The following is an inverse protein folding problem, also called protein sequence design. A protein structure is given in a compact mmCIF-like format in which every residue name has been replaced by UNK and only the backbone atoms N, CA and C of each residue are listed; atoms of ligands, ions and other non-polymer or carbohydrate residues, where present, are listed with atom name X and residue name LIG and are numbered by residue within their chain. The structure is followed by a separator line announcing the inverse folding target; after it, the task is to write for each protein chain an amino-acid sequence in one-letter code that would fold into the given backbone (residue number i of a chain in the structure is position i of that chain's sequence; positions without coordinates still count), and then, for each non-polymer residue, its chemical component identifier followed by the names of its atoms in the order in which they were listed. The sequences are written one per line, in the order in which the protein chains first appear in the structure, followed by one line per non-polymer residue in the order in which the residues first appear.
data_IF_704093050763
#
_entry.id   IF_704093050763
#
_cell.length_a   1.000
_cell.length_b   1.000
_cell.length_c   1.000
_cell.angle_alpha   90.00
_cell.angle_beta   90.00
_cell.angle_gamma   90.00
#
_symmetry.space_group_name_H-M   'P 1'
#
loop_
_entity.id
_entity.type
_entity.pdbx_description
1 polymer ?
#
# COMPACT_ATOMS: atom_id res chain seq x y z
N UNK A 1 28.22 -14.97 16.56
CA UNK A 1 27.12 -14.58 17.65
C UNK A 1 26.21 -15.06 16.74
N UNK A 2 25.33 -16.41 17.36
CA UNK A 2 24.39 -17.12 16.63
C UNK A 2 23.44 -16.60 15.60
N UNK A 3 23.54 -16.50 14.04
CA UNK A 3 22.30 -16.54 13.07
C UNK A 3 21.56 -17.88 13.79
N UNK A 4 20.61 -17.89 14.68
CA UNK A 4 19.12 -18.39 14.85
C UNK A 4 18.72 -17.96 13.58
N UNK A 5 18.69 -18.82 12.46
CA UNK A 5 17.88 -19.00 11.03
C UNK A 5 16.71 -19.05 11.49
N UNK A 6 15.75 -18.16 12.10
CA UNK A 6 14.38 -18.59 12.23
C UNK A 6 14.15 -18.99 11.18
N UNK A 7 13.49 -20.02 10.94
CA UNK A 7 13.03 -20.08 9.68
C UNK A 7 11.69 -19.79 9.21
N UNK A 8 11.83 -19.18 7.82
CA UNK A 8 10.64 -18.02 7.80
C UNK A 8 8.79 -18.86 7.68
N UNK A 9 8.08 -18.32 8.15
CA UNK A 9 6.59 -18.83 8.38
C UNK A 9 6.17 -19.35 7.51
N UNK A 10 5.45 -20.06 7.44
CA UNK A 10 4.57 -20.68 6.08
C UNK A 10 3.51 -19.23 5.76
N UNK A 11 3.47 -19.78 4.47
CA UNK A 11 2.33 -19.28 3.72
C UNK A 11 1.23 -18.50 4.21
N UNK A 12 0.89 -19.70 4.87
CA UNK A 12 -0.55 -19.63 5.58
C UNK A 12 -0.21 -18.87 7.09
N UNK A 13 0.90 -18.90 7.62
CA UNK A 13 0.83 -17.83 8.76
C UNK A 13 1.61 -16.88 8.48
N UNK A 14 2.02 -16.35 7.52
CA UNK A 14 2.33 -15.12 6.80
C UNK A 14 0.94 -13.94 6.55
N UNK A 15 0.44 -14.97 6.04
CA UNK A 15 -1.29 -14.64 5.50
C UNK A 15 -2.02 -14.01 6.73
N UNK A 16 -1.70 -14.65 7.80
CA UNK A 16 -2.69 -13.97 9.17
C UNK A 16 -1.23 -13.04 9.88
N UNK A 17 -0.10 -13.21 9.96
CA UNK A 17 0.73 -11.99 10.54
C UNK A 17 0.10 -10.44 9.58
N UNK A 18 0.51 -10.86 8.62
CA UNK A 18 0.24 -9.49 7.94
C UNK A 18 -1.65 -9.02 7.79
N UNK A 19 -2.74 -10.22 7.76
CA UNK A 19 -4.05 -9.50 8.28
C UNK A 19 -4.12 -9.08 9.41
N UNK A 20 -3.19 -9.64 10.19
CA UNK A 20 -3.35 -9.00 11.76
C UNK A 20 -2.74 -7.25 11.44
N UNK A 21 -1.65 -7.35 11.21
CA UNK A 21 -1.15 -6.03 11.01
C UNK A 21 -1.97 -4.65 10.39
N UNK A 22 -2.83 -5.33 9.27
CA UNK A 22 -3.61 -4.92 8.20
C UNK A 22 -4.48 -4.28 9.34
N UNK A 23 -5.55 -5.12 9.64
CA UNK A 23 -7.07 -4.93 10.80
C UNK A 23 -6.90 -4.23 12.28
N UNK A 24 -5.41 -4.42 12.75
CA UNK A 24 -4.73 -3.95 13.80
C UNK A 24 -5.08 -2.46 13.48
N UNK A 25 -4.32 -1.55 12.28
CA UNK A 25 -3.74 -0.39 11.87
C UNK A 25 -2.17 -0.28 12.49
N UNK A 26 -2.09 -1.39 12.38
CA UNK A 26 -0.07 -1.37 12.54
C UNK A 26 0.24 -1.64 13.84
N UNK A 27 -0.50 -1.39 15.00
CA UNK A 27 -0.22 -1.53 16.48
C UNK A 27 -1.77 -2.33 17.51
N UNK A 28 -2.65 -1.96 16.65
CA UNK A 28 -4.02 -2.76 17.34
C UNK A 28 -3.84 -3.99 17.63
N UNK A 29 -5.21 -4.69 17.94
CA UNK A 29 -5.89 -5.80 17.95
C UNK A 29 -6.96 -6.36 17.13
N UNK A 30 -6.81 -7.14 16.40
CA UNK A 30 -7.40 -8.19 15.68
C UNK A 30 -8.13 -9.00 15.84
N UNK A 31 -9.55 -8.82 15.64
CA UNK A 31 -10.69 -10.00 16.47
C UNK A 31 -10.59 -11.32 15.37
N UNK A 32 -10.96 -12.36 16.60
CA UNK A 32 -10.97 -13.31 15.43
C UNK A 32 -12.29 -13.27 14.09
N UNK A 33 -13.42 -12.53 14.77
CA UNK A 33 -14.36 -12.36 13.68
C UNK A 33 -13.42 -11.65 12.54
N UNK A 34 -12.86 -10.32 12.55
CA UNK A 34 -12.38 -9.58 11.72
C UNK A 34 -11.53 -10.17 10.69
N UNK A 35 -10.82 -11.87 11.20
CA UNK A 35 -9.57 -12.38 10.29
C UNK A 35 -10.09 -13.53 9.55
N UNK A 36 -11.07 -14.09 10.70
CA UNK A 36 -11.83 -15.16 9.84
C UNK A 36 -12.76 -14.26 8.56
N UNK A 37 -13.38 -13.15 8.57
CA UNK A 37 -13.77 -12.14 7.19
C UNK A 37 -12.70 -12.15 6.36
N UNK A 38 -11.86 -11.20 6.65
CA UNK A 38 -10.49 -10.54 5.99
C UNK A 38 -9.80 -11.90 5.09
N UNK A 39 -9.57 -13.56 5.58
CA UNK A 39 -9.23 -14.42 5.30
C UNK A 39 -10.06 -15.52 4.35
N UNK A 40 -11.30 -15.06 4.61
CA UNK A 40 -12.04 -15.84 4.36
C UNK A 40 -11.97 -17.73 4.60
N UNK A 41 -12.35 -17.32 6.11
CA UNK A 41 -11.23 -18.87 6.68
C UNK A 41 -12.74 -19.05 8.14
N UNK A 42 -12.71 -20.36 8.47
CA UNK A 42 -13.38 -21.18 9.64
C UNK A 42 -12.80 -20.05 10.71
N UNK A 43 -13.91 -19.27 11.81
CA UNK A 43 -13.50 -18.88 12.92
C UNK A 43 -12.86 -20.19 13.89
N UNK A 44 -12.88 -21.32 14.11
CA UNK A 44 -12.26 -22.67 14.45
C UNK A 44 -11.03 -22.37 14.22
N UNK A 45 -10.94 -22.26 12.83
CA UNK A 45 -9.63 -22.44 12.13
C UNK A 45 -8.49 -21.25 12.48
N UNK A 46 -9.09 -20.11 12.53
CA UNK A 46 -8.43 -18.90 13.00
C UNK A 46 -7.63 -19.32 14.57
N UNK A 47 -8.75 -19.68 15.55
CA UNK A 47 -8.30 -19.93 17.03
C UNK A 47 -7.04 -20.55 17.04
N UNK A 48 -6.91 -21.98 16.31
CA UNK A 48 -6.31 -22.68 15.97
C UNK A 48 -5.02 -22.45 15.54
N UNK A 49 -4.62 -21.44 14.39
CA UNK A 49 -3.38 -20.88 14.12
C UNK A 49 -3.55 -19.74 15.06
N UNK A 50 -3.99 -18.96 15.70
CA UNK A 50 -3.94 -17.86 16.78
C UNK A 50 -2.47 -18.35 18.02
N UNK A 51 -3.26 -19.84 18.32
CA UNK A 51 -2.27 -20.54 19.17
C UNK A 51 -1.32 -21.10 18.49
N UNK A 52 -0.97 -21.11 17.16
CA UNK A 52 0.11 -21.72 17.05
C UNK A 52 1.40 -20.46 16.60
N UNK A 53 0.92 -19.35 15.57
CA UNK A 53 1.38 -17.53 16.02
C UNK A 53 1.90 -17.77 17.19
N UNK A 54 1.38 -18.00 18.39
CA UNK A 54 1.44 -17.56 19.52
C UNK A 54 2.71 -18.64 20.25
N UNK A 55 2.27 -19.65 19.74
CA UNK A 55 3.70 -20.69 20.31
C UNK A 55 4.96 -20.29 19.40
N UNK A 56 5.05 -19.61 18.34
CA UNK A 56 6.25 -19.31 17.61
C UNK A 56 6.78 -17.75 17.60
N UNK A 57 5.55 -17.15 18.70
CA UNK A 57 6.65 -15.57 19.39
C UNK A 57 6.04 -14.49 18.65
N UNK A 58 4.89 -15.01 17.45
CA UNK A 58 4.22 -13.77 16.20
C UNK A 58 3.15 -12.70 16.96
N UNK A 59 2.05 -13.11 17.76
CA UNK A 59 1.42 -12.99 18.18
C UNK A 59 1.06 -13.12 19.64
N UNK A 60 0.20 -12.15 20.72
CA UNK A 60 0.31 -12.00 21.56
C UNK A 60 -1.73 -12.02 21.60
N UNK A 61 -1.94 -13.44 21.89
CA UNK A 61 -3.89 -13.89 21.89
C UNK A 61 -4.21 -14.52 23.00
N UNK A 62 -5.42 -13.36 23.06
CA UNK A 62 -6.26 -13.37 24.37
C UNK A 62 -7.44 -14.04 23.74
N UNK A 63 -7.78 -14.84 24.37
CA UNK A 63 -9.37 -15.14 24.39
C UNK A 63 -10.86 -14.65 24.76
N UNK A 64 -11.11 -13.48 23.52
CA UNK A 64 -12.40 -12.44 23.42
C UNK A 64 -11.45 -11.04 23.06
N UNK A 65 -10.39 -11.32 23.42
CA UNK A 65 -9.93 -10.09 22.97
C UNK A 65 -9.44 -9.86 21.09
N UNK A 66 -8.98 -11.04 20.93
CA UNK A 66 -8.74 -11.16 19.80
C UNK A 66 -6.27 -10.95 19.64
N UNK A 67 -5.94 -10.64 18.77
CA UNK A 67 -4.48 -11.02 18.50
C UNK A 67 -4.04 -9.56 18.05
N UNK A 68 -2.82 -9.06 18.74
CA UNK A 68 -1.72 -8.20 18.27
C UNK A 68 -0.38 -8.74 17.76
N UNK A 69 0.23 -7.98 16.98
CA UNK A 69 1.87 -8.75 16.74
C UNK A 69 2.64 -8.05 17.61
N UNK A 70 3.75 -9.21 18.06
CA UNK A 70 4.63 -9.19 18.58
C UNK A 70 5.47 -8.19 18.09
N UNK A 71 6.64 -7.96 18.84
CA UNK A 71 7.52 -7.15 17.93
C UNK A 71 8.33 -7.65 16.39
N UNK A 72 8.31 -8.98 16.77
CA UNK A 72 8.45 -10.29 15.47
C UNK A 72 7.68 -10.36 14.72
N UNK A 73 6.35 -10.11 15.17
CA UNK A 73 5.07 -10.24 13.93
C UNK A 73 5.28 -9.19 13.30
N UNK A 74 5.47 -7.94 14.16
CA UNK A 74 5.35 -6.56 13.33
C UNK A 74 6.52 -7.04 12.20
N UNK A 75 8.07 -7.30 12.26
CA UNK A 75 8.83 -7.22 11.81
C UNK A 75 8.66 -8.18 10.61
N UNK A 76 7.82 -9.20 10.60
CA UNK A 76 7.56 -10.08 9.56
C UNK A 76 6.76 -9.84 8.71
N UNK A 77 5.46 -9.14 9.10
CA UNK A 77 4.35 -7.93 8.60
C UNK A 77 4.67 -7.46 7.58
N UNK A 78 5.69 -6.26 7.77
CA UNK A 78 6.12 -5.46 7.62
C UNK A 78 7.27 -5.65 6.17
N UNK A 79 7.61 -6.65 6.33
CA UNK A 79 8.16 -7.45 5.53
C UNK A 79 8.00 -8.12 4.49
N UNK A 80 6.99 -8.97 4.30
CA UNK A 80 5.51 -9.38 3.42
C UNK A 80 4.88 -7.92 2.65
N UNK A 81 4.79 -7.33 3.95
CA UNK A 81 3.80 -6.15 3.03
C UNK A 81 5.29 -4.98 1.88
N UNK A 82 6.77 -4.98 2.19
CA UNK A 82 7.39 -4.66 1.63
C UNK A 82 7.10 -5.66 0.16
N UNK A 83 7.71 -6.50 0.31
CA UNK A 83 7.34 -7.68 -0.80
C UNK A 83 6.24 -7.42 -1.47
N UNK A 84 5.20 -7.71 -1.17
CA UNK A 84 3.88 -7.27 -1.94
C UNK A 84 3.90 -6.70 -2.67
N UNK A 85 4.34 -5.04 -2.49
CA UNK A 85 3.80 -3.97 -3.01
C UNK A 85 5.27 -3.71 -3.94
N UNK A 86 6.56 -4.07 -3.64
CA UNK A 86 7.83 -3.80 -4.57
C UNK A 86 7.31 -4.89 -6.18
N UNK A 87 7.00 -5.84 -5.54
CA UNK A 87 6.11 -7.17 -6.70
C UNK A 87 4.91 -6.39 -7.65
N UNK A 88 4.13 -5.84 -6.61
CA UNK A 88 2.91 -5.43 -7.73
C UNK A 88 3.35 -4.19 -8.34
N UNK A 89 4.34 -3.43 -7.62
CA UNK A 89 4.77 -2.09 -8.81
C UNK A 89 5.62 -2.88 -9.69
N UNK A 90 6.55 -3.48 -9.91
CA UNK A 90 7.19 -4.22 -11.05
C UNK A 90 6.35 -5.28 -11.97
N UNK A 91 4.97 -5.84 -11.50
CA UNK A 91 4.22 -6.63 -12.56
C UNK A 91 3.32 -5.77 -13.18
N UNK A 92 2.55 -4.31 -12.59
CA UNK A 92 2.50 -3.51 -12.85
C UNK A 92 2.73 -2.40 -14.18
N UNK A 93 3.73 -1.97 -14.22
CA UNK A 93 4.70 -1.47 -14.30
C UNK A 93 5.43 -1.72 -15.82
N UNK A 94 6.33 -2.91 -15.41
CA UNK A 94 7.08 -3.67 -16.50
C UNK A 94 6.60 -5.22 -17.37
N UNK A 95 5.49 -5.52 -16.55
CA UNK A 95 5.10 -6.64 -16.81
C UNK A 95 3.72 -6.32 -17.62
N UNK A 96 2.85 -5.81 -17.80
CA UNK A 96 1.59 -5.07 -17.88
C UNK A 96 0.84 -5.75 -17.48
N UNK A 97 0.50 -6.34 -16.20
CA UNK A 97 -0.50 -6.46 -15.04
C UNK A 97 -1.42 -5.59 -15.18
N UNK A 98 -2.86 -5.89 -15.37
CA UNK A 98 -3.87 -4.95 -15.08
C UNK A 98 -4.17 -4.67 -13.15
N UNK A 99 -4.35 -3.79 -12.92
CA UNK A 99 -4.64 -2.89 -12.00
C UNK A 99 -5.48 -3.89 -10.81
N UNK A 100 -6.43 -4.56 -11.49
CA UNK A 100 -7.20 -6.04 -10.99
C UNK A 100 -6.47 -7.32 -10.73
N UNK A 101 -5.64 -7.56 -11.45
CA UNK A 101 -4.83 -9.22 -11.52
C UNK A 101 -3.26 -9.09 -10.37
N UNK A 102 -2.82 -7.37 -10.52
CA UNK A 102 -1.59 -7.30 -9.79
C UNK A 102 -2.20 -7.91 -8.23
N UNK A 103 -2.65 -7.75 -7.75
CA UNK A 103 -2.99 -7.85 -6.41
C UNK A 103 -2.74 -9.48 -6.13
N UNK A 104 -3.54 -10.82 -6.56
CA UNK A 104 -3.47 -11.91 -6.44
C UNK A 104 -2.29 -12.67 -7.27
N UNK A 105 -1.41 -12.21 -8.13
CA UNK A 105 -0.53 -12.53 -8.06
C UNK A 105 0.95 -11.84 -7.75
N UNK A 106 0.58 -10.46 -7.17
CA UNK A 106 1.70 -10.39 -5.37
C UNK A 106 1.72 -10.92 -4.28
N UNK A 107 0.12 -11.74 -3.96
CA UNK A 107 0.06 -12.68 -3.11
C UNK A 107 0.55 -13.79 -2.94
N UNK A 108 0.94 -14.56 -4.41
CA UNK A 108 1.66 -15.71 -4.32
C UNK A 108 2.36 -15.84 -4.16
N UNK A 109 3.46 -14.52 -4.50
CA UNK A 109 4.95 -14.13 -4.35
C UNK A 109 5.47 -14.12 -3.20
N UNK A 110 4.97 -13.27 -2.52
CA UNK A 110 5.50 -12.41 -1.63
C UNK A 110 6.21 -13.49 -0.25
N UNK A 111 5.32 -14.50 -0.33
CA UNK A 111 5.90 -15.10 0.69
C UNK A 111 6.80 -17.03 0.36
N UNK A 112 7.26 -16.43 -0.97
CA UNK A 112 8.36 -17.32 -1.64
C UNK A 112 9.67 -16.62 -2.32
N UNK A 113 9.17 -15.32 -2.00
CA UNK A 113 10.83 -14.53 -2.92
C UNK A 113 11.69 -14.40 -1.64
N UNK A 114 12.88 -14.44 -1.74
CA UNK A 114 13.94 -13.48 -0.71
C UNK A 114 14.65 -12.34 -0.77
N UNK A 115 14.71 -12.15 0.77
CA UNK A 115 15.23 -10.73 1.06
C UNK A 115 16.00 -10.49 -0.19
N UNK A 116 16.92 -10.73 -0.45
CA UNK A 116 17.86 -10.55 -1.67
C UNK A 116 17.56 -10.72 -3.14
N UNK A 117 16.36 -10.87 -3.72
CA UNK A 117 15.26 -10.73 -4.72
C UNK A 117 14.65 -9.38 -4.21
N UNK A 118 14.19 -8.89 -3.22
CA UNK A 118 13.21 -7.96 -2.54
C UNK A 118 14.53 -6.91 -2.75
N UNK A 119 15.27 -7.08 -2.56
CA UNK A 119 16.21 -5.59 -2.51
C UNK A 119 16.90 -5.20 -3.85
N UNK A 120 17.18 -6.34 -4.74
CA UNK A 120 17.61 -5.92 -6.15
C UNK A 120 16.14 -5.35 -6.57
N UNK A 121 14.96 -5.85 -6.55
CA UNK A 121 13.93 -5.59 -7.10
C UNK A 121 13.49 -4.06 -6.50
N UNK A 122 13.72 -3.85 -5.47
CA UNK A 122 13.59 -2.24 -4.88
C UNK A 122 14.44 -1.33 -5.81
N UNK A 123 16.15 -1.88 -6.07
CA UNK A 123 17.36 -1.08 -6.50
C UNK A 123 16.52 -0.82 -8.31
N UNK A 124 16.14 -1.90 -8.19
CA UNK A 124 15.81 -2.13 -10.07
C UNK A 124 14.52 -0.83 -10.21
N UNK A 125 14.03 -0.97 -9.28
CA UNK A 125 12.82 0.28 -9.62
C UNK A 125 13.38 1.53 -9.02
N UNK A 126 14.61 1.57 -8.58
CA UNK A 126 14.93 2.91 -7.77
C UNK A 126 13.90 3.41 -6.50
N UNK A 127 14.02 2.35 -6.06
CA UNK A 127 13.55 2.86 -3.84
C UNK A 127 12.42 3.45 -4.20
N UNK A 128 11.10 3.05 -4.70
CA UNK A 128 9.93 3.37 -4.78
C UNK A 128 9.21 3.81 -3.28
N UNK A 129 8.98 4.63 -3.04
CA UNK A 129 8.59 5.39 -1.65
C UNK A 129 6.92 4.77 -1.37
N UNK A 130 6.12 4.27 -2.70
CA UNK A 130 5.00 4.33 -2.45
C UNK A 130 4.49 3.08 -3.76
N UNK A 131 4.10 2.07 -3.46
CA UNK A 131 3.07 1.51 -4.23
C UNK A 131 2.08 1.95 -5.47
N UNK A 132 1.85 0.86 -6.46
CA UNK A 132 0.82 1.63 -7.17
C UNK A 132 -0.73 1.77 -6.73
N UNK A 133 -1.28 1.18 -5.87
CA UNK A 133 -2.18 1.95 -5.03
C UNK A 133 -1.95 3.65 -4.07
N UNK A 134 -0.90 4.06 -3.95
CA UNK A 134 -0.24 4.55 -3.23
C UNK A 134 0.13 4.60 -2.07
N UNK A 135 -0.11 3.16 -1.15
CA UNK A 135 0.37 3.04 0.20
C UNK A 135 1.70 3.22 0.32
N UNK A 136 2.46 3.66 1.03
CA UNK A 136 3.78 3.55 1.80
C UNK A 136 3.97 2.07 1.69
N UNK A 137 5.43 2.10 0.82
CA UNK A 137 6.36 0.70 1.35
C UNK A 137 7.67 1.09 2.01
N UNK A 138 7.44 0.28 3.30
CA UNK A 138 8.01 -0.09 4.09
C UNK A 138 9.87 -0.42 3.73
N UNK A 139 10.40 0.62 4.24
CA UNK A 139 12.04 0.78 4.29
C UNK A 139 12.90 -0.94 4.63
N UNK A 140 13.79 -1.22 4.32
CA UNK A 140 14.50 -2.72 4.61
C UNK A 140 14.36 -3.04 6.17
N UNK A 141 14.45 -2.14 7.12
CA UNK A 141 14.53 -1.83 8.22
C UNK A 141 12.79 -1.76 9.10
N UNK A 142 12.35 -1.73 8.49
CA UNK A 142 10.86 -1.84 8.52
C UNK A 142 10.28 -0.71 8.93
N UNK A 143 11.14 0.75 8.41
CA UNK A 143 10.17 1.70 9.00
C UNK A 143 9.00 2.21 8.55
N UNK A 144 8.34 2.79 8.60
CA UNK A 144 6.86 3.12 7.46
C UNK A 144 6.92 4.72 7.55
N UNK A 145 6.58 5.23 6.36
CA UNK A 145 6.54 6.80 6.69
C UNK A 145 4.98 7.20 6.92
N UNK A 146 4.78 8.01 8.10
CA UNK A 146 3.99 8.79 8.50
C UNK A 146 2.94 9.34 7.84
N UNK A 147 1.90 8.95 7.69
CA UNK A 147 0.86 9.69 6.59
C UNK A 147 0.07 10.72 7.43
N UNK A 148 0.15 11.95 7.08
CA UNK A 148 -1.13 12.98 7.20
C UNK A 148 -2.15 13.04 6.13
N UNK A 149 -3.27 11.89 6.33
CA UNK A 149 -4.31 10.99 5.44
C UNK A 149 -5.34 10.45 6.63
N UNK A 150 -6.46 10.86 5.74
CA UNK A 150 -8.00 10.66 6.67
C UNK A 150 -8.50 9.75 5.30
N UNK A 151 -9.33 8.96 6.15
CA UNK A 151 -10.77 8.54 5.10
C UNK A 151 -11.54 9.74 4.38
N UNK A 152 -11.93 9.33 3.12
CA UNK A 152 -12.44 10.33 2.32
C UNK A 152 -13.72 10.54 2.54
N UNK A 153 -14.76 9.50 3.60
CA UNK A 153 -15.92 9.65 3.96
C UNK A 153 -15.91 10.79 5.36
N UNK A 154 -14.71 10.78 5.56
CA UNK A 154 -14.87 12.13 7.17
C UNK A 154 -14.30 13.52 6.05
N UNK A 155 -14.25 13.86 5.10
CA UNK A 155 -14.37 14.83 4.42
C UNK A 155 -15.55 16.02 4.45
N UNK A 156 -15.49 16.91 4.71
CA UNK A 156 -16.84 18.00 4.63
C UNK A 156 -16.75 18.49 3.30
N UNK A 157 -18.59 18.39 2.74
CA UNK A 157 -19.04 18.90 1.92
C UNK A 157 -19.01 19.87 0.58
N UNK A 158 -17.77 19.64 0.12
CA UNK A 158 -17.15 21.43 -0.62
C UNK A 158 -15.60 21.35 -0.42
N UNK A 159 -14.71 20.31 0.10
CA UNK A 159 -13.63 20.48 0.76
C UNK A 159 -13.26 20.08 -0.65
N UNK A 160 -12.01 20.43 -0.60
CA UNK A 160 -11.58 19.65 -1.94
C UNK A 160 -9.68 19.16 -0.65
N UNK A 161 -9.62 18.10 -1.70
CA UNK A 161 -8.52 17.28 -1.13
C UNK A 161 -8.21 16.43 -2.01
N UNK A 162 -6.94 15.74 -1.76
CA UNK A 162 -5.93 15.25 -2.58
C UNK A 162 -6.28 13.44 -2.40
N UNK A 163 -6.43 13.03 -3.41
CA UNK A 163 -6.68 11.47 -2.68
C UNK A 163 -5.62 10.62 -3.08
N UNK A 164 -4.58 9.66 -1.59
CA UNK A 164 -3.57 10.19 -2.01
C UNK A 164 -3.08 8.13 -2.13
N UNK A 165 -4.47 7.13 -1.28
CA UNK A 165 -4.33 5.69 -1.26
C UNK A 165 -5.94 5.73 -1.57
N UNK A 166 -5.66 4.65 -2.54
CA UNK A 166 -6.71 3.43 -2.63
C UNK A 166 -6.93 2.17 -2.04
N UNK A 167 -7.45 1.59 -1.39
CA UNK A 167 -7.57 0.31 -0.68
C UNK A 167 -8.02 -0.56 -2.12
N UNK A 168 -7.95 -2.18 -2.02
CA UNK A 168 -8.36 -2.89 -2.98
C UNK A 168 -9.34 -3.52 -2.80
N UNK A 169 -9.72 -3.43 -2.11
CA UNK A 169 -11.17 -3.97 -1.34
C UNK A 169 -12.45 -3.32 -2.21
N UNK A 170 -12.90 -3.68 -3.52
CA UNK A 170 -14.12 -3.10 -3.71
C UNK A 170 -14.47 -1.65 -4.70
N UNK A 171 -12.84 -1.44 -4.64
CA UNK A 171 -12.63 -0.26 -5.20
C UNK A 171 -13.13 -0.41 -7.22
N UNK A 172 -13.63 -0.02 -7.95
CA UNK A 172 -13.95 0.26 -9.10
C UNK A 172 -12.68 1.22 -9.30
N UNK A 173 -12.20 0.36 -10.22
CA UNK A 173 -10.50 1.13 -10.73
C UNK A 173 -10.68 2.85 -10.97
N UNK A 174 -9.91 3.18 -10.42
CA UNK A 174 -10.02 4.49 -10.40
C UNK A 174 -7.98 4.34 -10.61
N UNK A 175 -6.90 4.38 -11.19
CA UNK A 175 -5.77 4.79 -10.69
C UNK A 175 -5.44 5.90 -10.47
N UNK A 176 -5.19 5.86 -8.99
CA UNK A 176 -3.82 7.02 -8.58
C UNK A 176 -2.89 7.95 -9.79
N UNK A 177 -2.38 7.53 -10.51
CA UNK A 177 -2.16 7.59 -11.72
C UNK A 177 -2.49 8.04 -13.29
N UNK A 178 -2.67 9.64 -13.38
CA UNK A 178 -2.98 9.75 -14.28
C UNK A 178 -2.70 9.34 -15.72
N UNK A 179 -3.58 8.89 -16.23
CA UNK A 179 -3.43 8.84 -18.05
C UNK A 179 -2.21 9.64 -17.85
N UNK A 180 -1.12 9.55 -18.67
CA UNK A 180 -0.44 10.87 -19.43
C UNK A 180 -0.80 10.83 -20.52
N UNK A 181 -2.11 11.98 -20.54
CA UNK A 181 -1.86 12.36 -21.35
C UNK A 181 -1.41 14.04 -21.33
N UNK A 182 -0.07 13.93 -22.47
CA UNK A 182 0.77 14.49 -22.25
C UNK A 182 0.45 16.33 -22.36
N UNK A 183 0.65 16.89 -20.95
CA UNK A 183 0.90 18.57 -21.07
C UNK A 183 1.92 19.01 -20.18
N UNK A 184 2.76 19.79 -20.83
CA UNK A 184 3.47 20.76 -20.38
C UNK A 184 3.18 21.41 -19.38
N UNK A 185 3.47 22.07 -18.20
CA UNK A 185 3.59 23.20 -17.36
C UNK A 185 2.26 22.51 -16.51
N UNK A 186 2.28 22.27 -14.98
CA UNK A 186 1.62 23.08 -13.48
C UNK A 186 0.55 22.26 -13.84
N UNK A 187 0.17 21.15 -13.18
CA UNK A 187 -1.16 20.89 -12.64
C UNK A 187 -2.13 21.21 -11.49
N UNK A 188 -3.13 21.67 -11.37
CA UNK A 188 -3.92 22.09 -10.66
C UNK A 188 -5.30 21.28 -10.93
N UNK A 189 -5.75 20.61 -10.09
CA UNK A 189 -7.24 19.98 -10.03
C UNK A 189 -8.34 20.21 -9.42
N UNK A 190 -9.59 20.51 -10.08
CA UNK A 190 -10.78 20.45 -8.87
C UNK A 190 -11.76 19.71 -9.74
N UNK A 191 -12.43 18.42 -9.16
CA UNK A 191 -13.23 18.63 -9.81
C UNK A 191 -14.61 18.39 -8.47
N UNK A 192 -15.79 18.97 -9.42
CA UNK A 192 -17.25 18.63 -8.68
C UNK A 192 -17.97 16.84 -8.65
N UNK A 193 -17.76 16.45 -8.02
CA UNK A 193 -18.04 14.76 -8.35
C UNK A 193 -19.88 14.93 -8.90
N UNK A 194 -20.67 14.43 -9.62
CA UNK A 194 -21.85 14.04 -9.31
C UNK A 194 -22.32 13.21 -8.77
N UNK A 195 -23.53 13.90 -8.03
CA UNK A 195 -23.97 12.90 -7.28
C UNK A 195 -24.94 11.47 -7.15
N UNK A 196 -23.92 10.61 -7.51
CA UNK A 196 -24.57 9.43 -7.45
C UNK A 196 -23.31 7.94 -6.81
N UNK A 197 -23.88 7.50 -5.33
CA UNK A 197 -23.14 6.43 -5.39
C UNK A 197 -21.80 7.26 -4.14
N UNK A 198 -22.09 7.75 -2.85
CA UNK A 198 -21.34 8.37 -2.03
C UNK A 198 -20.70 7.47 -0.78
N UNK A 199 -21.31 6.07 -0.93
CA UNK A 199 -21.47 5.60 -0.11
C UNK A 199 -20.63 4.28 -0.07
N UNK A 200 -19.96 3.71 -1.07
CA UNK A 200 -19.04 3.04 -1.66
C UNK A 200 -17.16 3.32 -1.67
N UNK A 201 -17.89 4.41 -2.10
CA UNK A 201 -16.47 4.88 -2.69
C UNK A 201 -15.88 5.43 -1.01
N UNK A 202 -16.23 6.24 -0.33
CA UNK A 202 -15.81 6.35 1.03
C UNK A 202 -14.39 5.71 2.06
N UNK A 203 -14.82 4.21 1.82
CA UNK A 203 -14.23 3.03 2.05
C UNK A 203 -13.14 2.90 1.92
N UNK A 204 -12.31 3.08 0.82
CA UNK A 204 -11.70 2.45 0.14
C UNK A 204 -10.97 3.60 -0.51
N UNK A 205 -10.88 4.80 -0.25
CA UNK A 205 -10.10 5.63 -0.30
C UNK A 205 -9.59 7.04 0.92
N UNK A 206 -8.45 6.95 0.65
CA UNK A 206 -7.77 7.98 1.60
C UNK A 206 -7.28 9.44 0.76
N UNK A 207 -7.46 10.43 1.90
CA UNK A 207 -7.15 11.57 1.28
C UNK A 207 -6.40 12.80 1.90
N UNK A 208 -5.65 13.24 1.50
CA UNK A 208 -4.94 14.54 2.48
C UNK A 208 -5.26 16.06 2.23
N UNK A 209 -5.24 16.80 3.21
CA UNK A 209 -5.60 18.02 3.28
C UNK A 209 -4.38 19.06 2.78
N UNK A 210 -3.53 18.46 2.12
CA UNK A 210 -1.86 19.49 2.02
C UNK A 210 -2.25 20.63 1.31
N UNK A 211 -2.18 21.16 1.66
CA UNK A 211 -1.88 23.36 1.07
C UNK A 211 -1.42 22.85 -0.22
N UNK A 212 -2.43 23.41 -1.40
CA UNK A 212 -1.82 23.92 -2.66
C UNK A 212 -1.08 25.21 -2.50
N UNK A 213 0.63 24.40 -2.85
CA UNK A 213 1.48 25.46 -2.92
C UNK A 213 0.88 26.38 -4.12
N UNK A 214 1.03 27.83 -3.82
CA UNK A 214 0.67 28.73 -4.49
C UNK A 214 1.63 28.68 -5.83
N UNK A 215 1.63 27.61 -6.76
CA UNK A 215 2.46 28.09 -8.22
C UNK A 215 1.95 29.52 -8.53
N UNK A 216 3.31 30.71 -8.27
CA UNK A 216 3.42 31.85 -8.88
C UNK A 216 2.48 31.41 -10.28
N UNK A 217 1.98 32.86 -10.93
CA UNK A 217 1.56 32.92 -12.20
C UNK A 217 2.45 32.74 -12.78
N UNK A 218 2.40 31.80 -14.01
CA UNK A 218 3.20 31.98 -15.52
C UNK A 218 2.76 32.87 -15.99
N UNK A 219 3.54 34.14 -16.64
CA UNK A 219 3.02 34.75 -17.80
C UNK A 219 3.82 34.68 -18.97
N UNK A 220 2.44 33.73 -19.84
CA UNK A 220 2.74 33.43 -21.28
C UNK A 220 3.74 34.00 -22.02
N UNK A 221 3.95 35.26 -22.11
CA UNK A 221 4.55 36.73 -23.13
C UNK A 221 6.08 36.67 -22.52
N UNK A 222 6.68 35.96 -21.82
CA UNK A 222 8.35 35.67 -21.26
C UNK A 222 8.45 34.04 -21.81
N UNK A 223 8.66 34.01 -23.39
CA UNK A 223 9.57 33.27 -24.15
C UNK A 223 10.89 33.24 -23.71
N UNK A 224 11.57 32.14 -23.50
CA UNK A 224 13.18 32.29 -24.18
C UNK A 224 13.03 31.82 -25.30
N UNK A 225 13.91 33.06 -26.53
CA UNK A 225 14.03 32.40 -27.72
C UNK A 225 15.89 31.43 -27.73
N UNK A 226 15.88 30.82 -28.80
CA UNK A 226 16.98 29.89 -28.95
C UNK A 226 17.22 28.24 -28.98
N UNK A 227 16.85 28.07 -30.48
CA UNK A 227 17.88 28.12 -31.30
C UNK A 227 19.14 26.90 -30.92
N UNK A 228 18.36 25.61 -31.12
CA UNK A 228 19.25 24.37 -31.16
C UNK A 228 19.71 24.18 -32.90
N UNK A 229 20.74 24.57 -32.56
CA UNK A 229 21.40 23.78 -34.11
C UNK A 229 21.40 22.64 -34.18
N UNK A 230 20.88 21.69 -35.24
CA UNK A 230 21.70 20.33 -36.07
C UNK A 230 23.08 20.54 -36.27
N UNK A 231 23.75 19.50 -35.89
CA UNK A 231 24.88 18.76 -36.51
C UNK A 231 25.16 17.37 -35.67
N UNK A 232 24.90 16.55 -36.51
CA UNK A 232 25.78 15.23 -36.78
C UNK A 232 24.74 14.49 -37.37
N UNK A 233 25.40 14.18 -39.09
CA UNK A 233 25.24 13.04 -40.10
C UNK A 233 25.48 14.17 -41.83
#
# INVERSE_FOLDING_TARGET
MSDLATTPPSSSMGDYVKAIWELGGGTGTASTKEISGRLSVAPASVTNMLGRLREKGYVDYERYRGASLTEEGRAEALRLVRRHRLIETFLLEHLGYSWQDVHEEAERMEHVVSDDFTERLADFLGHPGRDPHGAPIPTADGAMASEDSFPLGEAAGGEKVRIVRVNHEGAPCCPISGSAVSYRGGLSWSRRCAPSTASSQSRTKTASRTRWGSAGRYDPRSGPGGGWRDGFG
#
